data_IF_798969116134
#
_entry.id   IF_798969116134
#
_cell.length_a   1.000
_cell.length_b   1.000
_cell.length_c   1.000
_cell.angle_alpha   90.00
_cell.angle_beta   90.00
_cell.angle_gamma   90.00
#
_symmetry.space_group_name_H-M   'P 1'
#
loop_
_entity.id
_entity.type
_entity.pdbx_description
1 polymer ?
#
# COMPACT_ATOMS: atom_id res chain seq x y z
N UNK A 1 44.78 -14.92 -16.40
CA UNK A 1 44.25 -15.56 -14.83
C UNK A 1 43.44 -15.19 -14.69
N UNK A 2 41.25 -16.03 -15.17
CA UNK A 2 40.50 -15.63 -15.11
C UNK A 2 39.94 -15.87 -13.49
N UNK A 3 40.12 -14.85 -12.93
CA UNK A 3 39.56 -14.62 -11.30
C UNK A 3 37.57 -15.12 -11.62
N UNK A 4 37.39 -16.30 -11.25
CA UNK A 4 35.84 -16.70 -10.84
C UNK A 4 35.42 -16.14 -9.76
N UNK A 5 35.18 -15.23 -9.54
CA UNK A 5 34.63 -14.79 -8.03
C UNK A 5 33.32 -15.53 -7.36
N UNK A 6 33.96 -16.37 -7.14
CA UNK A 6 32.72 -17.51 -6.17
C UNK A 6 32.30 -16.75 -5.34
N UNK A 7 30.34 -16.27 -5.58
CA UNK A 7 29.69 -15.83 -4.97
C UNK A 7 29.13 -17.05 -3.92
N UNK A 8 29.69 -16.90 -3.16
CA UNK A 8 29.10 -17.85 -1.99
C UNK A 8 27.46 -17.21 -1.18
N UNK A 9 26.81 -18.30 -2.00
CA UNK A 9 24.96 -18.18 -1.33
C UNK A 9 24.65 -19.38 -1.45
N UNK A 10 23.86 -19.88 -0.44
CA UNK A 10 23.41 -21.26 -0.09
C UNK A 10 22.30 -21.81 -1.41
N UNK A 11 22.78 -22.63 -2.34
CA UNK A 11 22.31 -23.47 -2.82
C UNK A 11 21.12 -23.22 -3.96
N UNK A 12 20.90 -21.95 -4.88
CA UNK A 12 19.81 -21.85 -5.77
C UNK A 12 20.70 -21.01 -6.78
N UNK A 13 21.31 -21.18 -7.59
CA UNK A 13 22.19 -20.05 -8.31
C UNK A 13 21.37 -20.19 -9.57
N UNK A 14 20.77 -21.11 -10.37
CA UNK A 14 19.80 -20.98 -11.47
C UNK A 14 18.72 -20.13 -11.03
N UNK A 15 17.99 -20.56 -9.84
CA UNK A 15 16.76 -19.79 -9.26
C UNK A 15 17.37 -18.30 -9.30
N UNK A 16 18.15 -17.95 -8.71
CA UNK A 16 18.44 -16.58 -8.77
C UNK A 16 18.72 -15.72 -9.82
N UNK A 17 19.49 -16.87 -10.65
CA UNK A 17 19.98 -15.93 -11.83
C UNK A 17 18.74 -15.33 -12.77
N UNK A 18 17.87 -16.46 -12.34
CA UNK A 18 16.54 -16.51 -13.57
C UNK A 18 15.42 -15.42 -12.54
N UNK A 19 15.53 -14.95 -11.14
CA UNK A 19 15.68 -13.73 -10.74
C UNK A 19 15.82 -13.04 -11.26
N UNK A 20 16.97 -12.36 -11.22
CA UNK A 20 17.76 -11.16 -11.38
C UNK A 20 17.48 -11.07 -13.07
N UNK A 21 17.16 -12.36 -13.52
CA UNK A 21 17.00 -11.83 -15.32
C UNK A 21 15.60 -11.02 -15.26
N UNK A 22 14.83 -11.62 -14.99
CA UNK A 22 13.24 -11.24 -14.69
C UNK A 22 12.90 -9.86 -14.62
N UNK A 23 13.99 -9.66 -12.56
CA UNK A 23 14.19 -8.39 -12.17
C UNK A 23 14.49 -7.30 -13.10
N UNK A 24 15.44 -7.77 -14.22
CA UNK A 24 16.25 -6.96 -14.76
C UNK A 24 15.24 -6.02 -16.28
N UNK A 25 14.78 -7.29 -16.54
CA UNK A 25 13.63 -6.73 -17.43
C UNK A 25 12.24 -6.45 -17.26
N UNK A 26 11.93 -6.34 -16.05
CA UNK A 26 10.99 -5.64 -15.37
C UNK A 26 10.99 -3.76 -15.05
N UNK A 27 12.64 -3.70 -15.29
CA UNK A 27 12.67 -2.39 -15.20
C UNK A 27 13.47 -2.37 -13.63
N UNK A 28 13.33 -3.04 -12.88
CA UNK A 28 13.97 -2.92 -11.46
C UNK A 28 15.11 -3.44 -10.92
N UNK A 29 16.01 -3.91 -11.37
CA UNK A 29 17.50 -3.84 -11.17
C UNK A 29 18.22 -3.53 -12.48
N UNK A 30 19.40 -3.61 -12.64
CA UNK A 30 20.39 -3.92 -13.65
C UNK A 30 20.80 -5.35 -14.53
N UNK A 31 20.99 -5.29 -15.70
CA UNK A 31 21.32 -6.68 -16.40
C UNK A 31 22.64 -7.21 -15.35
N UNK A 32 22.82 -7.49 -14.86
CA UNK A 32 23.94 -8.68 -14.67
C UNK A 32 25.10 -9.15 -15.71
N UNK A 33 26.14 -8.54 -16.16
CA UNK A 33 26.96 -8.93 -17.03
C UNK A 33 27.04 -10.47 -17.64
N UNK A 34 27.10 -11.18 -16.60
CA UNK A 34 27.20 -12.76 -16.39
C UNK A 34 26.37 -13.39 -16.24
N UNK A 35 25.04 -12.83 -16.18
CA UNK A 35 23.88 -13.54 -16.27
C UNK A 35 23.03 -14.27 -17.60
N UNK A 36 23.92 -15.73 -17.99
CA UNK A 36 23.01 -16.17 -19.04
C UNK A 36 21.79 -15.91 -19.30
N UNK A 37 20.84 -16.00 -18.61
CA UNK A 37 19.54 -15.96 -18.89
C UNK A 37 18.83 -14.43 -19.17
N UNK A 38 19.90 -13.70 -19.25
CA UNK A 38 18.69 -12.06 -19.25
C UNK A 38 17.91 -11.92 -20.30
N UNK A 39 18.60 -12.61 -21.83
CA UNK A 39 17.86 -12.52 -22.93
C UNK A 39 17.06 -13.69 -23.25
N UNK A 40 16.22 -14.45 -22.49
CA UNK A 40 15.43 -15.32 -22.71
C UNK A 40 14.14 -15.27 -22.54
N UNK A 41 12.98 -15.65 -23.10
CA UNK A 41 11.95 -15.16 -22.89
C UNK A 41 11.32 -16.15 -21.22
N UNK A 42 10.24 -16.03 -20.83
CA UNK A 42 9.60 -16.00 -19.37
C UNK A 42 9.12 -17.90 -19.45
N UNK A 43 8.91 -18.30 -20.75
CA UNK A 43 8.40 -19.59 -21.55
C UNK A 43 10.00 -20.13 -21.60
N UNK A 44 11.13 -19.64 -21.39
CA UNK A 44 12.24 -20.19 -22.00
C UNK A 44 13.22 -20.41 -20.16
N UNK A 45 12.90 -19.25 -18.99
CA UNK A 45 13.07 -19.39 -18.06
C UNK A 45 12.19 -19.93 -17.18
N UNK A 46 10.66 -20.47 -17.59
CA UNK A 46 10.00 -21.23 -17.10
C UNK A 46 10.54 -22.73 -16.97
N UNK A 47 11.03 -23.31 -18.42
CA UNK A 47 11.95 -24.34 -18.55
C UNK A 47 13.03 -24.16 -17.53
N UNK A 48 13.83 -23.70 -17.70
CA UNK A 48 15.39 -23.46 -17.04
C UNK A 48 14.90 -24.04 -15.97
N UNK A 49 13.63 -23.51 -14.71
CA UNK A 49 13.39 -23.34 -13.27
C UNK A 49 12.91 -25.07 -13.38
N UNK A 50 12.85 -25.46 -14.14
CA UNK A 50 12.12 -27.28 -14.18
C UNK A 50 13.65 -27.72 -14.21
N UNK A 51 13.89 -27.55 -15.20
CA UNK A 51 15.23 -28.44 -15.33
C UNK A 51 16.54 -28.37 -14.21
N UNK A 52 16.24 -27.22 -13.58
CA UNK A 52 17.42 -26.60 -12.96
C UNK A 52 16.66 -27.71 -11.59
N UNK A 53 15.32 -28.32 -11.33
CA UNK A 53 14.97 -29.06 -10.44
C UNK A 53 14.89 -30.73 -10.99
N UNK A 54 15.75 -31.17 -11.77
CA UNK A 54 15.82 -32.24 -11.86
C UNK A 54 14.43 -32.79 -12.75
N UNK A 55 12.99 -31.78 -13.33
CA UNK A 55 12.40 -32.07 -14.16
C UNK A 55 12.49 -32.41 -15.74
N UNK A 56 12.06 -33.82 -16.40
CA UNK A 56 12.31 -33.79 -17.82
C UNK A 56 10.90 -32.93 -18.27
N UNK A 57 11.44 -31.92 -19.20
CA UNK A 57 11.00 -30.98 -19.85
C UNK A 57 10.72 -31.81 -21.18
N UNK A 58 11.22 -32.79 -22.18
CA UNK A 58 11.20 -33.41 -23.38
C UNK A 58 10.08 -33.12 -23.66
N UNK A 59 9.45 -34.48 -22.80
CA UNK A 59 8.23 -34.75 -23.60
C UNK A 59 6.91 -33.95 -23.04
N UNK A 60 7.27 -32.63 -22.66
CA UNK A 60 6.17 -32.05 -22.22
C UNK A 60 5.81 -30.85 -23.67
N UNK A 61 4.10 -30.57 -23.85
CA UNK A 61 3.94 -29.49 -24.63
C UNK A 61 4.42 -28.22 -24.14
N UNK A 62 4.66 -27.15 -24.79
CA UNK A 62 4.37 -25.62 -23.71
C UNK A 62 3.62 -25.55 -22.99
N UNK A 63 2.62 -25.73 -22.94
CA UNK A 63 1.55 -25.84 -22.02
C UNK A 63 1.12 -26.49 -20.56
N UNK A 64 1.80 -28.15 -21.06
CA UNK A 64 1.99 -28.56 -20.03
C UNK A 64 3.29 -28.26 -18.99
N UNK A 65 4.34 -27.50 -20.00
CA UNK A 65 5.73 -27.34 -19.40
C UNK A 65 5.41 -26.52 -18.58
N UNK A 66 4.58 -24.86 -18.79
CA UNK A 66 4.45 -24.04 -18.27
C UNK A 66 3.20 -24.47 -16.90
N UNK A 67 2.19 -25.31 -16.86
CA UNK A 67 1.48 -25.84 -15.85
C UNK A 67 2.29 -26.27 -14.86
N UNK A 68 3.21 -27.43 -15.46
CA UNK A 68 4.13 -27.74 -14.38
C UNK A 68 4.93 -27.14 -13.58
N UNK A 69 5.29 -26.11 -14.25
CA UNK A 69 6.70 -24.83 -13.75
C UNK A 69 5.65 -24.10 -12.48
N UNK A 70 4.44 -23.92 -12.46
CA UNK A 70 3.32 -23.63 -11.27
C UNK A 70 3.38 -24.39 -10.48
N UNK A 71 3.76 -25.93 -10.52
CA UNK A 71 3.42 -26.75 -9.40
C UNK A 71 4.62 -26.46 -8.03
N UNK A 72 4.45 -26.11 -6.87
CA UNK A 72 4.94 -25.20 -5.79
C UNK A 72 5.98 -26.35 -5.50
N UNK A 73 5.79 -27.61 -5.92
CA UNK A 73 7.29 -28.82 -5.56
C UNK A 73 8.03 -28.96 -6.63
N UNK A 74 7.93 -28.25 -7.35
CA UNK A 74 8.59 -28.76 -8.89
C UNK A 74 9.44 -27.65 -9.44
N UNK A 75 9.45 -26.70 -9.28
CA UNK A 75 9.96 -25.35 -9.59
C UNK A 75 9.47 -23.85 -8.90
N UNK A 76 10.71 -23.20 -8.64
CA UNK A 76 10.22 -21.78 -8.01
C UNK A 76 10.13 -20.57 -8.92
N UNK A 77 10.17 -21.04 -10.08
CA UNK A 77 9.26 -19.71 -11.67
C UNK A 77 8.22 -19.26 -10.55
N UNK A 78 7.02 -20.19 -10.47
CA UNK A 78 5.74 -18.81 -9.33
C UNK A 78 5.98 -18.07 -9.04
N UNK A 79 7.00 -18.41 -8.05
CA UNK A 79 7.55 -17.25 -6.09
C UNK A 79 8.50 -16.54 -7.02
N UNK A 80 9.38 -16.70 -8.25
CA UNK A 80 9.78 -15.52 -9.04
C UNK A 80 9.08 -14.21 -9.64
N UNK A 81 7.72 -14.55 -10.27
CA UNK A 81 6.97 -14.11 -10.77
C UNK A 81 6.25 -13.03 -10.09
N UNK A 82 6.03 -14.01 -8.36
CA UNK A 82 5.66 -12.82 -7.24
C UNK A 82 6.03 -12.01 -7.00
N UNK A 83 7.29 -12.12 -6.77
CA UNK A 83 8.67 -11.55 -5.83
C UNK A 83 8.72 -10.41 -7.28
N UNK A 84 8.58 -10.71 -8.57
CA UNK A 84 8.56 -8.92 -9.72
C UNK A 84 7.28 -8.23 -9.57
N UNK A 85 6.26 -9.11 -9.08
CA UNK A 85 4.62 -8.69 -9.33
C UNK A 85 4.46 -7.92 -8.09
N UNK A 86 4.86 -8.22 -6.47
CA UNK A 86 5.03 -7.75 -5.02
C UNK A 86 6.13 -6.01 -5.65
N UNK A 87 6.89 -6.10 -6.15
CA UNK A 87 7.65 -5.06 -6.35
C UNK A 87 6.90 -4.05 -6.88
N UNK A 88 6.43 -4.42 -8.45
CA UNK A 88 5.49 -3.60 -8.90
C UNK A 88 4.49 -3.00 -8.10
N UNK A 89 4.03 -3.62 -7.18
CA UNK A 89 2.68 -3.27 -6.73
C UNK A 89 3.35 -2.17 -5.44
N UNK A 90 4.76 -2.59 -5.10
CA UNK A 90 5.15 -1.37 -4.09
C UNK A 90 5.21 -0.06 -4.35
N UNK A 91 5.82 0.07 -5.94
CA UNK A 91 6.25 1.05 -6.34
C UNK A 91 5.11 1.69 -6.87
N UNK A 92 4.07 0.91 -7.13
CA UNK A 92 2.68 1.63 -6.88
C UNK A 92 2.05 2.22 -5.79
N UNK A 93 2.11 1.60 -4.58
CA UNK A 93 1.87 2.45 -3.07
C UNK A 93 2.41 3.32 -3.28
N UNK A 94 3.89 3.54 -3.85
CA UNK A 94 4.91 4.50 -2.85
C UNK A 94 4.50 5.94 -4.05
N UNK A 95 4.30 5.36 -5.23
CA UNK A 95 4.29 6.60 -6.35
C UNK A 95 2.93 7.23 -5.82
N UNK A 96 2.35 6.92 -5.37
CA UNK A 96 1.14 7.15 -5.69
C UNK A 96 0.90 8.30 -4.05
N UNK A 97 1.08 9.79 -4.34
CA UNK A 97 0.98 10.75 -3.33
C UNK A 97 -0.50 10.94 -3.06
N UNK A 98 -0.59 10.86 -1.27
CA UNK A 98 -1.66 10.94 -0.88
C UNK A 98 -1.46 11.73 0.38
N UNK A 99 -2.48 12.48 0.29
CA UNK A 99 -2.34 13.97 1.70
C UNK A 99 -3.62 13.07 2.68
N UNK A 100 -3.88 11.82 3.22
CA UNK A 100 -4.53 11.91 3.90
C UNK A 100 -3.62 11.22 5.20
N UNK A 101 -2.25 10.96 4.87
CA UNK A 101 -1.08 10.80 6.06
C UNK A 101 -0.77 11.54 6.83
N UNK A 102 -0.72 13.14 5.97
CA UNK A 102 -0.42 14.19 6.65
C UNK A 102 -1.54 14.34 8.55
N UNK A 103 -2.20 14.10 8.55
CA UNK A 103 -3.86 14.28 9.13
C UNK A 103 -4.25 13.53 9.96
N UNK A 104 -4.05 12.26 9.23
CA UNK A 104 -4.44 10.59 10.46
C UNK A 104 -3.38 10.21 10.83
N UNK A 105 -3.50 9.85 11.54
CA UNK A 105 -2.50 8.15 12.49
C UNK A 105 -3.37 7.03 12.17
N UNK A 106 -2.18 5.89 11.91
CA UNK A 106 -2.59 4.44 11.83
C UNK A 106 -2.42 4.14 13.35
N UNK A 107 -3.76 3.19 13.46
CA UNK A 107 -4.25 2.49 14.58
C UNK A 107 -4.30 0.59 14.61
N UNK A 108 -4.20 0.11 15.56
CA UNK A 108 -3.94 -1.38 15.54
C UNK A 108 -5.82 -1.64 16.59
N UNK A 109 -6.56 -2.44 15.85
CA UNK A 109 -7.47 -3.29 16.10
C UNK A 109 -7.33 -4.57 16.85
N UNK A 110 -7.44 -5.18 17.76
CA UNK A 110 -7.82 -6.91 17.88
C UNK A 110 -8.66 -7.40 16.96
N UNK A 111 -10.16 -7.20 16.78
CA UNK A 111 -10.72 -7.58 16.05
C UNK A 111 -11.74 -6.77 15.32
N UNK A 112 -12.82 -7.09 14.18
CA UNK A 112 -13.78 -6.51 13.25
C UNK A 112 -14.83 -6.02 14.46
N UNK A 113 -15.19 -6.15 15.07
CA UNK A 113 -16.21 -5.70 16.21
C UNK A 113 -15.80 -3.88 16.48
N UNK A 114 -17.30 -3.44 16.49
CA UNK A 114 -17.43 -1.55 16.86
C UNK A 114 -16.34 -1.90 18.16
N UNK A 115 -15.11 -0.74 17.87
CA UNK A 115 -14.17 -0.56 19.14
C UNK A 115 -14.31 1.16 19.58
N UNK A 116 -14.72 1.25 20.75
CA UNK A 116 -14.41 2.58 21.03
C UNK A 116 -12.82 3.29 21.56
N UNK A 117 -12.68 4.05 20.33
CA UNK A 117 -11.39 4.86 21.58
C UNK A 117 -11.59 5.85 21.91
N UNK A 118 -11.24 5.88 23.25
CA UNK A 118 -11.35 6.96 24.59
C UNK A 118 -9.71 8.05 23.95
N UNK A 119 -10.05 8.56 23.93
CA UNK A 119 -9.04 10.42 23.75
C UNK A 119 -9.18 10.50 24.58
N UNK A 120 -8.08 11.11 25.59
CA UNK A 120 -8.05 12.09 25.99
C UNK A 120 -8.12 13.39 25.63
N UNK A 121 -8.53 14.36 25.70
CA UNK A 121 -9.07 15.32 24.93
C UNK A 121 -7.61 16.47 25.06
N UNK A 122 -6.93 17.40 24.05
CA UNK A 122 -6.32 17.94 23.99
C UNK A 122 -6.57 19.38 25.47
N UNK A 123 -5.50 19.67 25.32
CA UNK A 123 -5.32 21.21 26.28
C UNK A 123 -5.81 22.41 25.56
N UNK A 124 -6.94 23.43 25.92
CA UNK A 124 -7.17 24.59 25.41
C UNK A 124 -6.40 25.35 25.16
N UNK A 125 -5.01 25.45 26.63
CA UNK A 125 -3.94 26.55 26.47
C UNK A 125 -3.27 26.48 28.34
N UNK A 126 -1.82 26.46 28.16
CA UNK A 126 -1.46 26.03 29.48
C UNK A 126 -2.00 27.80 30.41
N UNK A 127 -2.07 27.88 31.66
CA UNK A 127 -2.59 29.36 32.47
C UNK A 127 -1.50 29.67 32.65
N UNK A 128 -1.18 31.12 32.40
CA UNK A 128 0.05 31.36 32.89
C UNK A 128 0.29 31.66 34.65
N UNK A 129 1.43 31.15 34.98
CA UNK A 129 1.12 31.11 36.96
C UNK A 129 1.90 32.31 36.90
N UNK A 130 1.43 33.18 37.51
CA UNK A 130 1.52 34.49 38.25
C UNK A 130 3.27 34.16 39.49
N UNK A 131 4.06 34.73 39.49
CA UNK A 131 5.12 34.52 40.76
C UNK A 131 4.31 34.42 42.13
N UNK A 132 4.48 33.32 42.63
CA UNK A 132 3.74 33.62 44.11
C UNK A 132 1.98 32.41 43.69
N UNK A 133 1.78 32.34 42.55
CA UNK A 133 0.98 31.37 42.62
C UNK A 133 1.01 30.18 42.10
N UNK A 134 0.10 29.44 42.43
CA UNK A 134 -0.02 27.97 42.99
C UNK A 134 -0.74 27.40 41.55
N UNK A 135 0.49 26.23 40.68
CA UNK A 135 -0.26 25.34 39.75
C UNK A 135 -1.83 24.95 40.21
N UNK A 136 -2.63 25.24 38.86
CA UNK A 136 -3.84 24.76 39.37
C UNK A 136 -3.69 22.89 38.24
N UNK A 137 -4.45 22.24 38.51
CA UNK A 137 -4.83 21.24 38.02
C UNK A 137 -5.72 20.87 36.64
N UNK A 138 -5.61 20.50 35.93
CA UNK A 138 -6.52 21.01 34.85
C UNK A 138 -6.85 19.48 34.39
N UNK A 139 -8.30 19.68 34.47
CA UNK A 139 -9.18 18.26 34.04
C UNK A 139 -9.60 18.29 32.31
N UNK A 140 -9.27 16.80 31.99
CA UNK A 140 -9.71 17.21 30.41
C UNK A 140 -10.97 15.99 29.90
N UNK A 141 -11.77 16.05 29.22
CA UNK A 141 -12.53 15.15 28.91
C UNK A 141 -12.26 14.16 28.01
N UNK A 142 -13.23 12.91 28.33
CA UNK A 142 -12.71 12.07 27.62
C UNK A 142 -13.44 12.28 26.24
N UNK A 143 -13.15 11.57 24.67
CA UNK A 143 -14.30 11.32 23.38
C UNK A 143 -13.71 10.67 23.40
N UNK A 144 -15.33 10.01 23.21
CA UNK A 144 -15.30 8.20 22.49
C UNK A 144 -15.65 8.96 20.82
N UNK A 145 -14.62 7.70 20.28
CA UNK A 145 -14.46 7.43 18.92
C UNK A 145 -15.33 6.10 18.16
N UNK A 146 -16.01 5.84 17.27
CA UNK A 146 -16.28 4.56 17.05
C UNK A 146 -15.56 4.27 15.77
N UNK A 147 -14.97 3.33 16.08
CA UNK A 147 -13.67 2.59 14.74
C UNK A 147 -14.45 1.08 14.38
N UNK A 148 -14.41 0.91 12.97
CA UNK A 148 -14.31 -0.76 12.66
C UNK A 148 -13.59 -0.93 11.63
N UNK A 149 -13.07 -2.45 11.56
CA UNK A 149 -12.38 -2.53 10.35
C UNK A 149 -13.34 -2.89 9.50
N UNK A 150 -12.74 -3.07 7.84
CA UNK A 150 -13.27 -3.25 6.98
C UNK A 150 -12.34 -3.97 6.01
N UNK A 151 -12.00 -5.31 5.52
CA UNK A 151 -11.55 -5.96 4.65
C UNK A 151 -11.36 -5.34 3.06
N UNK A 152 -10.53 -4.92 2.46
CA UNK A 152 -10.71 -4.65 0.76
C UNK A 152 -9.45 -5.08 0.30
N UNK A 153 -9.94 -6.16 -0.96
CA UNK A 153 -8.79 -6.95 -1.72
C UNK A 153 -9.30 -7.60 -2.76
N UNK A 154 -8.75 -7.37 -3.93
CA UNK A 154 -9.08 -7.84 -5.39
C UNK A 154 -7.97 -9.26 -5.79
N UNK A 155 -8.36 -9.83 -6.33
CA UNK A 155 -7.38 -11.36 -6.85
C UNK A 155 -6.70 -10.86 -8.13
N UNK A 156 -5.16 -11.31 -8.23
CA UNK A 156 -4.23 -11.26 -9.24
C UNK A 156 -4.07 -12.07 -10.16
N UNK A 157 -4.15 -12.74 -11.21
CA UNK A 157 -3.80 -13.89 -11.78
C UNK A 157 -3.25 -13.78 -13.02
N UNK A 158 -1.93 -14.53 -13.58
CA UNK A 158 -1.16 -14.59 -14.42
C UNK A 158 -1.51 -15.64 -15.75
N UNK A 159 -2.05 -15.63 -16.83
CA UNK A 159 -2.39 -16.49 -17.78
C UNK A 159 -1.22 -17.83 -18.28
N UNK A 160 -1.44 -18.51 -18.56
CA UNK A 160 -0.85 -19.16 -19.45
C UNK A 160 0.01 -18.77 -20.79
N UNK A 161 -1.26 -17.80 -21.65
CA UNK A 161 -0.88 -17.27 -22.62
C UNK A 161 -0.01 -15.91 -22.43
N UNK A 162 -0.37 -15.18 -20.80
CA UNK A 162 1.04 -14.28 -20.68
C UNK A 162 2.27 -14.62 -21.09
N UNK A 163 2.67 -16.20 -20.47
CA UNK A 163 3.78 -15.98 -20.32
C UNK A 163 4.16 -17.14 -21.52
N UNK A 164 3.78 -17.19 -22.73
CA UNK A 164 3.58 -18.33 -23.24
C UNK A 164 4.47 -16.63 -24.97
N UNK A 165 3.17 -15.71 -24.66
CA UNK A 165 3.39 -15.03 -25.54
C UNK A 165 4.45 -13.39 -24.72
N UNK A 166 5.27 -13.92 -23.34
CA UNK A 166 6.82 -13.41 -23.22
C UNK A 166 5.97 -11.74 -22.65
N UNK A 167 4.85 -11.47 -22.47
CA UNK A 167 4.65 -10.22 -21.81
C UNK A 167 4.34 -9.79 -20.11
N UNK A 168 5.61 -9.09 -20.76
CA UNK A 168 6.29 -8.50 -19.01
C UNK A 168 5.24 -7.57 -18.36
N UNK A 169 4.45 -6.44 -19.60
CA UNK A 169 3.53 -5.55 -18.86
C UNK A 169 2.27 -6.32 -17.90
N UNK A 170 1.79 -7.60 -18.25
CA UNK A 170 1.19 -7.90 -17.33
C UNK A 170 1.71 -8.19 -15.82
N UNK A 171 3.20 -8.26 -15.98
CA UNK A 171 3.56 -8.26 -14.72
C UNK A 171 4.18 -7.04 -13.67
N UNK A 172 4.21 -6.08 -14.82
CA UNK A 172 4.75 -5.46 -14.09
C UNK A 172 3.56 -3.82 -13.88
N UNK A 173 2.85 -3.50 -14.88
CA UNK A 173 1.77 -2.11 -15.25
C UNK A 173 0.48 -2.66 -14.36
N UNK A 174 0.27 -4.21 -14.80
CA UNK A 174 -1.20 -4.42 -13.92
C UNK A 174 -1.12 -4.01 -12.02
N UNK A 175 -0.07 -5.20 -11.69
CA UNK A 175 -0.36 -5.26 -10.20
C UNK A 175 0.70 -3.65 -10.17
N UNK A 176 1.46 -2.58 -10.50
CA UNK A 176 1.39 -1.25 -10.12
C UNK A 176 0.46 -0.60 -9.87
N UNK A 177 -0.62 -0.63 -11.16
CA UNK A 177 -2.11 0.00 -10.84
C UNK A 177 -2.79 -0.67 -10.01
N UNK A 178 -2.77 -1.64 -9.55
CA UNK A 178 -3.63 -2.30 -7.94
C UNK A 178 -3.12 -1.68 -7.02
N UNK A 179 -1.56 -1.49 -7.18
CA UNK A 179 -0.43 -0.96 -5.79
C UNK A 179 -1.40 0.76 -5.68
N UNK A 180 -1.43 1.60 -6.99
CA UNK A 180 -2.18 2.96 -6.92
C UNK A 180 -3.73 2.21 -6.27
N UNK A 181 -4.10 1.51 -6.57
CA UNK A 181 -5.23 1.73 -6.41
C UNK A 181 -5.82 1.27 -4.80
N UNK A 182 -5.20 0.86 -4.45
CA UNK A 182 -5.37 -0.04 -2.76
C UNK A 182 -4.76 1.71 -1.85
N UNK A 183 -4.00 1.95 -2.38
CA UNK A 183 -3.74 3.44 -1.65
C UNK A 183 -5.13 4.72 -1.96
N UNK A 184 -5.86 4.65 -3.20
CA UNK A 184 -6.72 5.30 -3.58
C UNK A 184 -7.41 5.02 -2.47
N UNK A 185 -8.28 3.66 -2.64
CA UNK A 185 -9.44 3.37 -1.40
C UNK A 185 -8.96 4.12 0.09
N UNK A 186 -8.36 3.79 0.45
CA UNK A 186 -7.48 4.40 1.58
C UNK A 186 -8.38 5.97 1.88
N UNK A 187 -7.57 6.60 0.64
CA UNK A 187 -7.94 7.93 0.60
C UNK A 187 -9.48 8.47 0.65
N UNK A 188 -10.31 7.35 -0.56
CA UNK A 188 -11.33 8.09 -0.70
C UNK A 188 -12.15 7.31 0.62
N UNK A 189 -11.82 6.27 1.28
CA UNK A 189 -12.61 5.96 2.41
C UNK A 189 -12.31 6.94 3.62
N UNK A 190 -11.05 7.80 3.57
CA UNK A 190 -10.64 8.71 4.91
C UNK A 190 -11.85 10.28 3.90
N UNK A 191 -11.69 10.33 3.00
CA UNK A 191 -12.23 11.78 2.33
C UNK A 191 -13.68 11.62 2.69
N UNK A 192 -14.38 10.42 2.86
CA UNK A 192 -15.97 9.86 2.51
C UNK A 192 -16.53 10.49 4.16
N UNK A 193 -15.63 10.36 4.48
CA UNK A 193 -15.79 10.69 6.10
C UNK A 193 -15.90 12.03 6.35
N UNK A 194 -15.35 12.75 5.52
CA UNK A 194 -15.52 14.48 5.50
C UNK A 194 -16.64 15.12 4.89
N UNK A 195 -16.55 14.32 3.42
CA UNK A 195 -17.86 14.64 2.11
C UNK A 195 -19.29 14.12 3.35
N UNK A 196 -19.16 12.86 3.14
CA UNK A 196 -20.66 12.76 3.90
C UNK A 196 -21.01 12.91 5.01
N UNK A 197 -19.59 14.30 5.74
CA UNK A 197 -20.14 15.03 6.69
C UNK A 197 -21.06 14.06 7.75
N UNK A 198 -20.17 13.07 8.17
CA UNK A 198 -21.06 12.16 9.65
C UNK A 198 -20.63 12.53 10.76
N UNK A 199 -21.60 12.16 11.93
CA UNK A 199 -21.91 12.99 12.51
C UNK A 199 -21.02 12.22 14.02
N UNK A 200 -20.14 12.93 14.69
CA UNK A 200 -18.72 12.73 15.15
C UNK A 200 -19.57 11.75 16.60
N UNK A 201 -18.95 10.49 16.51
CA UNK A 201 -19.41 9.64 18.05
C UNK A 201 -19.02 10.48 18.95
N UNK A 202 -18.83 11.49 19.77
CA UNK A 202 -18.52 12.35 20.83
C UNK A 202 -19.59 13.36 21.67
N UNK A 203 -20.26 13.77 20.24
CA UNK A 203 -21.60 14.38 20.58
C UNK A 203 -23.02 14.45 19.68
N UNK A 204 -22.96 13.21 19.07
CA UNK A 204 -23.86 12.82 17.61
C UNK A 204 -24.08 13.95 17.15
N UNK A 205 -23.12 14.86 16.78
CA UNK A 205 -23.34 15.97 15.91
C UNK A 205 -22.30 15.83 14.63
N UNK A 206 -23.16 16.31 13.34
CA UNK A 206 -22.70 16.55 12.17
C UNK A 206 -21.29 16.94 11.95
N UNK A 207 -20.14 16.57 11.30
CA UNK A 207 -18.53 17.33 11.66
C UNK A 207 -18.55 18.55 11.40
N UNK A 208 -19.13 18.67 10.56
CA UNK A 208 -20.03 20.23 10.15
C UNK A 208 -21.07 20.82 10.57
N UNK A 209 -21.14 21.47 11.17
CA UNK A 209 -22.38 21.74 12.04
C UNK A 209 -22.60 23.56 12.05
N UNK A 210 -23.42 24.03 12.41
CA UNK A 210 -23.38 25.67 12.52
C UNK A 210 -23.57 26.17 14.08
N UNK A 211 -24.46 24.94 14.79
CA UNK A 211 -25.05 25.28 15.89
C UNK A 211 -24.06 24.90 17.42
N UNK A 212 -23.26 24.04 17.38
CA UNK A 212 -22.32 23.59 18.14
C UNK A 212 -20.86 23.96 17.68
N UNK A 213 -21.01 23.50 16.62
CA UNK A 213 -19.05 23.26 15.77
C UNK A 213 -19.20 24.82 15.00
N UNK A 214 -20.12 25.65 15.01
CA UNK A 214 -19.72 26.42 14.16
C UNK A 214 -19.07 26.87 13.18
N UNK A 215 -18.89 25.79 12.43
CA UNK A 215 -17.57 25.43 11.43
C UNK A 215 -17.79 26.06 9.99
N UNK A 216 -19.22 26.25 9.47
CA UNK A 216 -19.80 26.16 8.32
C UNK A 216 -20.26 27.56 8.10
N UNK A 217 -20.13 27.85 6.22
CA UNK A 217 -20.76 28.92 5.79
C UNK A 217 -21.66 28.66 4.78
N UNK A 218 -22.65 29.10 5.68
CA UNK A 218 -24.23 29.02 4.62
C UNK A 218 -24.24 30.08 3.24
N UNK A 219 -24.43 29.67 2.18
CA UNK A 219 -24.96 30.66 0.98
C UNK A 219 -24.26 31.44 0.62
N UNK A 220 -22.41 31.57 0.90
CA UNK A 220 -21.70 32.06 0.57
C UNK A 220 -21.48 32.18 -0.74
N UNK A 221 -21.26 32.82 -1.32
CA UNK A 221 -20.66 32.96 -2.74
C UNK A 221 -19.37 32.58 -3.02
N UNK A 222 -18.85 31.98 -3.89
CA UNK A 222 -16.98 31.22 -3.80
C UNK A 222 -15.94 31.98 -4.51
N UNK A 223 -16.22 33.44 -3.65
CA UNK A 223 -15.02 34.56 -3.36
C UNK A 223 -13.89 34.10 -2.36
N UNK A 224 -12.90 34.91 -2.46
CA UNK A 224 -11.31 34.53 -1.89
C UNK A 224 -11.68 34.85 -0.08
N UNK A 225 -12.84 35.94 0.12
CA UNK A 225 -13.15 36.75 0.86
C UNK A 225 -13.97 35.75 1.82
N UNK A 226 -14.86 34.82 1.03
CA UNK A 226 -15.86 33.36 1.72
C UNK A 226 -14.64 32.43 1.92
N UNK A 227 -13.48 31.92 1.07
CA UNK A 227 -13.08 30.62 1.29
C UNK A 227 -12.34 31.40 2.63
N UNK A 228 -11.65 32.97 2.92
CA UNK A 228 -10.55 33.27 4.18
C UNK A 228 -11.63 32.81 5.07
N UNK A 229 -12.81 33.35 5.28
CA UNK A 229 -13.59 32.95 6.58
C UNK A 229 -13.71 31.99 6.62
N UNK A 230 -14.16 30.79 5.99
CA UNK A 230 -14.28 29.14 6.28
C UNK A 230 -12.84 28.57 6.68
N UNK A 231 -12.11 29.15 6.01
CA UNK A 231 -11.06 28.69 7.02
C UNK A 231 -10.47 29.27 8.39
N UNK A 232 -11.34 30.80 8.44
CA UNK A 232 -11.29 31.37 9.60
C UNK A 232 -12.16 30.01 10.67
N UNK A 233 -12.80 30.40 10.51
CA UNK A 233 -14.08 29.24 11.12
C UNK A 233 -13.32 27.80 11.48
N UNK A 234 -12.53 26.87 10.81
CA UNK A 234 -11.84 26.39 10.76
C UNK A 234 -10.94 25.94 11.61
N UNK A 235 -10.48 27.11 11.46
CA UNK A 235 -8.36 27.08 12.49
C UNK A 235 -9.18 27.51 14.18
N UNK A 236 -10.21 28.46 14.40
CA UNK A 236 -10.72 28.90 15.45
C UNK A 236 -11.47 27.64 16.23
N UNK A 237 -11.26 26.41 15.94
CA UNK A 237 -12.17 25.38 16.44
C UNK A 237 -10.97 24.76 17.76
N UNK A 238 -11.53 24.87 18.77
CA UNK A 238 -10.96 24.82 19.91
C UNK A 238 -11.66 23.29 20.29
N UNK A 239 -10.55 22.30 21.70
CA UNK A 239 -11.08 21.30 21.74
C UNK A 239 -12.16 21.36 22.70
#
# INVERSE_FOLDING_TARGET
EFHAGMYTGNGNITGDAVRAAVMARAGYEDAQKDNPYNCMTLRELARISLVARGTGVASMNPMQMIGAAFTHSTSDFGNILLDVAHKSILQGWQEAPETFDIWTKKGQLSDFRIAHRVGMGGFSSLRQVREGAEYKYVTTGDKQATIALATYGELFSITRQAIINDDMNMLTDVPMKLGRAAKATIADLVYDVLISNQKLSSDDVALFDKAKHANVLEKAVMDVASLDKARQLMRLQKE
#
